data_IF_199180148521
#
_entry.id   IF_199180148521
#
_cell.length_a   1.000
_cell.length_b   1.000
_cell.length_c   1.000
_cell.angle_alpha   90.00
_cell.angle_beta   90.00
_cell.angle_gamma   90.00
#
_symmetry.space_group_name_H-M   'P 1'
#
loop_
_entity.id
_entity.type
_entity.pdbx_description
1 polymer ?
#
# COMPACT_ATOMS: atom_id res chain seq x y z
N UNK A 1 33.06 -3.51 10.89
CA UNK A 1 32.21 -3.34 12.21
C UNK A 1 30.98 -4.27 12.09
N UNK A 2 31.07 -5.39 12.95
CA UNK A 2 29.70 -6.35 13.05
C UNK A 2 28.66 -5.46 13.73
N UNK A 3 27.50 -4.86 13.43
CA UNK A 3 26.51 -3.98 14.13
C UNK A 3 26.07 -5.43 15.30
N UNK A 4 26.15 -4.89 16.71
CA UNK A 4 25.45 -5.75 17.67
C UNK A 4 24.14 -5.51 18.26
N UNK A 5 23.53 -4.69 17.31
CA UNK A 5 21.99 -4.55 17.05
C UNK A 5 21.51 -6.24 17.12
N UNK A 6 20.67 -6.54 17.90
CA UNK A 6 19.79 -7.98 17.86
C UNK A 6 18.98 -7.82 16.59
N UNK A 7 18.13 -6.40 16.17
CA UNK A 7 17.23 -6.27 15.71
C UNK A 7 17.69 -6.37 14.38
N UNK A 8 19.17 -6.55 13.71
CA UNK A 8 19.81 -6.79 12.74
C UNK A 8 20.08 -8.24 12.21
N UNK A 9 19.42 -9.06 13.08
CA UNK A 9 19.86 -10.32 12.80
C UNK A 9 18.60 -11.37 12.59
N UNK A 10 18.48 -12.28 12.35
CA UNK A 10 17.53 -13.55 12.20
C UNK A 10 18.37 -15.02 12.15
N UNK A 11 18.18 -15.81 12.84
CA UNK A 11 18.29 -16.99 13.22
C UNK A 11 20.28 -17.18 12.46
N UNK A 12 20.46 -16.48 12.79
CA UNK A 12 22.11 -16.16 12.69
C UNK A 12 23.09 -15.68 11.92
N UNK A 13 21.90 -15.36 10.84
CA UNK A 13 21.88 -14.68 9.51
C UNK A 13 22.20 -12.84 9.89
N UNK A 14 23.10 -12.11 9.49
CA UNK A 14 22.82 -10.42 9.51
C UNK A 14 22.17 -10.01 8.32
N UNK A 15 21.23 -9.51 8.78
CA UNK A 15 19.99 -9.08 7.56
C UNK A 15 20.69 -7.94 6.35
N UNK A 16 21.33 -7.42 7.18
CA UNK A 16 22.54 -6.35 5.79
C UNK A 16 23.28 -6.48 5.63
N UNK A 17 24.03 -8.07 5.34
CA UNK A 17 24.87 -8.57 4.89
C UNK A 17 24.85 -8.04 3.37
N UNK A 18 26.09 -7.33 3.13
CA UNK A 18 26.10 -7.37 1.47
C UNK A 18 27.02 -8.22 0.82
N UNK A 19 26.04 -8.34 -0.20
CA UNK A 19 26.92 -9.29 -1.08
C UNK A 19 27.91 -9.00 -2.32
N UNK A 20 29.21 -8.70 -1.66
CA UNK A 20 30.92 -8.06 -2.38
C UNK A 20 30.88 -9.09 -4.18
N UNK A 21 30.70 -10.25 -4.13
CA UNK A 21 30.85 -11.00 -5.14
C UNK A 21 30.37 -10.45 -5.97
N UNK A 22 28.36 -10.10 -5.96
CA UNK A 22 27.86 -9.55 -7.36
C UNK A 22 27.31 -8.16 -6.90
N UNK A 23 28.06 -7.66 -6.27
CA UNK A 23 27.74 -6.05 -6.23
C UNK A 23 26.75 -5.60 -5.75
N UNK A 24 25.45 -6.93 -5.13
CA UNK A 24 23.90 -6.77 -4.98
C UNK A 24 24.31 -6.43 -3.23
N UNK A 25 22.86 -5.56 -3.01
CA UNK A 25 23.18 -4.62 -2.12
C UNK A 25 22.73 -5.26 -0.47
N UNK A 26 22.50 -7.34 -0.69
CA UNK A 26 22.48 -7.70 0.25
C UNK A 26 22.69 -9.43 -0.36
N UNK A 27 23.06 -9.77 0.35
CA UNK A 27 23.17 -11.48 -0.07
C UNK A 27 22.06 -12.63 -0.23
N UNK A 28 21.72 -13.19 -1.03
CA UNK A 28 20.85 -14.57 -0.43
C UNK A 28 20.79 -15.02 0.77
N UNK A 29 21.58 -14.93 1.28
CA UNK A 29 21.40 -15.40 2.63
C UNK A 29 20.60 -14.29 3.75
N UNK A 30 21.01 -13.17 3.38
CA UNK A 30 20.41 -11.99 3.98
C UNK A 30 19.12 -11.85 3.84
N UNK A 31 18.83 -11.70 2.29
CA UNK A 31 17.44 -11.59 1.55
C UNK A 31 16.20 -12.48 2.03
N UNK A 32 16.83 -13.94 1.97
CA UNK A 32 15.93 -15.10 2.87
C UNK A 32 15.54 -14.91 4.25
N UNK A 33 16.72 -14.51 4.99
CA UNK A 33 16.43 -14.00 6.53
C UNK A 33 15.80 -12.89 6.87
N UNK A 34 16.06 -11.87 5.50
CA UNK A 34 15.10 -10.73 5.89
C UNK A 34 13.27 -11.01 5.74
N UNK A 35 12.99 -11.48 4.81
CA UNK A 35 11.65 -12.74 4.22
C UNK A 35 11.25 -13.80 5.47
N UNK A 36 12.57 -14.03 6.18
CA UNK A 36 11.93 -15.05 7.42
C UNK A 36 11.18 -13.92 8.46
N UNK A 37 12.49 -13.21 9.04
CA UNK A 37 11.76 -12.49 9.87
C UNK A 37 10.54 -11.72 9.96
N UNK A 38 10.23 -11.34 8.41
CA UNK A 38 9.07 -10.54 7.71
C UNK A 38 7.96 -11.59 7.97
N UNK A 39 7.78 -12.46 7.81
CA UNK A 39 6.73 -13.63 7.82
C UNK A 39 6.43 -14.22 9.03
N UNK A 40 7.58 -13.90 9.87
CA UNK A 40 7.09 -14.35 11.64
C UNK A 40 6.87 -12.90 12.27
N UNK A 41 7.11 -11.62 11.64
CA UNK A 41 6.65 -10.13 12.14
C UNK A 41 4.83 -10.01 12.06
N UNK A 42 4.73 -10.24 10.74
CA UNK A 42 3.50 -10.67 10.15
C UNK A 42 2.37 -11.16 10.84
N UNK A 43 3.26 -12.53 10.78
CA UNK A 43 2.20 -13.55 12.20
C UNK A 43 1.83 -12.76 12.79
N UNK A 44 2.51 -12.43 13.55
CA UNK A 44 2.11 -12.01 15.18
C UNK A 44 1.49 -10.27 15.14
N UNK A 45 1.09 -9.92 13.88
CA UNK A 45 0.26 -8.84 13.50
C UNK A 45 -0.68 -9.42 12.40
N UNK A 46 -1.78 -9.99 12.36
CA UNK A 46 -2.78 -10.35 11.38
C UNK A 46 -3.31 -9.10 11.46
N UNK A 47 -4.13 -8.95 10.42
CA UNK A 47 -5.48 -7.96 10.22
C UNK A 47 -6.34 -8.08 11.12
N UNK A 48 -7.40 -7.19 11.96
CA UNK A 48 -8.34 -7.32 12.68
C UNK A 48 -10.04 -6.83 12.32
N UNK A 49 -10.45 -7.47 12.62
CA UNK A 49 -11.64 -7.36 12.79
C UNK A 49 -12.16 -5.88 13.36
N UNK A 50 -11.63 -6.15 15.01
CA UNK A 50 -11.66 -4.72 15.85
C UNK A 50 -10.30 -4.64 16.15
N UNK A 51 -10.12 -2.95 16.42
CA UNK A 51 -8.72 -2.89 17.12
C UNK A 51 -9.18 -2.26 18.81
N UNK A 52 -8.09 -3.32 19.40
CA UNK A 52 -8.24 -2.99 21.28
C UNK A 52 -8.26 -1.51 21.32
N UNK A 53 -9.01 -1.45 22.70
CA UNK A 53 -8.77 0.18 22.69
C UNK A 53 -7.47 0.81 23.40
N UNK A 54 -6.86 -0.07 23.93
CA UNK A 54 -4.91 -0.37 24.34
C UNK A 54 -4.38 0.74 22.89
N UNK A 55 -4.92 0.24 22.02
CA UNK A 55 -4.27 1.12 20.48
C UNK A 55 -4.85 2.13 19.82
N UNK A 56 -5.94 2.72 20.73
CA UNK A 56 -6.62 3.96 21.09
C UNK A 56 -5.65 4.81 21.37
N UNK A 57 -4.66 6.22 20.84
CA UNK A 57 -3.95 6.53 21.38
C UNK A 57 -4.71 7.64 22.20
N UNK A 58 -3.94 7.82 23.36
CA UNK A 58 -4.22 9.06 24.36
C UNK A 58 -3.19 10.16 23.86
N UNK A 59 -4.00 11.71 24.16
CA UNK A 59 -2.76 12.68 24.10
C UNK A 59 -1.48 12.55 24.62
N UNK A 60 -0.47 12.29 24.13
CA UNK A 60 0.98 12.21 24.50
C UNK A 60 1.65 10.85 24.32
N UNK A 61 0.88 9.78 23.91
CA UNK A 61 1.07 8.44 23.78
C UNK A 61 1.12 8.23 22.32
N UNK A 62 2.52 7.47 22.02
CA UNK A 62 2.87 7.46 20.45
C UNK A 62 2.66 5.83 20.24
N UNK A 63 1.58 5.37 19.97
CA UNK A 63 1.23 3.86 19.65
C UNK A 63 1.37 3.78 18.10
N UNK A 64 1.53 2.32 17.92
CA UNK A 64 1.83 1.52 16.07
C UNK A 64 0.72 2.56 15.56
N UNK A 65 1.28 2.80 14.51
CA UNK A 65 0.17 2.94 13.53
C UNK A 65 -0.76 1.77 13.02
N UNK A 66 -2.22 2.20 12.46
CA UNK A 66 -2.87 1.28 12.40
C UNK A 66 -3.95 1.91 10.88
N UNK A 67 -4.07 0.95 10.03
CA UNK A 67 -5.30 1.87 9.09
C UNK A 67 -6.22 0.82 9.06
N UNK A 68 -7.65 1.29 8.91
CA UNK A 68 -9.19 0.89 8.93
C UNK A 68 -9.38 0.99 7.36
N UNK A 69 -9.61 -0.48 7.09
CA UNK A 69 -9.80 -0.32 5.37
C UNK A 69 -9.85 -1.55 4.48
N UNK A 70 -9.67 -1.17 2.93
CA UNK A 70 -9.47 -2.36 2.18
C UNK A 70 -7.85 -2.44 1.46
N UNK A 71 -7.44 -3.54 1.52
CA UNK A 71 -6.13 -3.93 0.78
C UNK A 71 -6.30 -4.42 -0.66
N UNK A 72 -5.14 -3.20 -1.18
CA UNK A 72 -5.11 -3.69 -2.52
C UNK A 72 -3.80 -3.72 -3.26
N UNK A 73 -3.75 -4.49 -4.23
CA UNK A 73 -2.71 -4.43 -5.20
C UNK A 73 -2.52 -3.57 -6.39
N UNK A 74 -1.04 -3.11 -6.83
CA UNK A 74 -0.81 -2.43 -7.65
C UNK A 74 -1.42 -2.87 -8.73
N UNK A 75 -1.48 -4.01 -9.50
CA UNK A 75 -2.29 -4.46 -9.86
C UNK A 75 -3.78 -4.19 -10.28
N UNK A 76 -4.56 -4.35 -9.62
CA UNK A 76 -5.45 -4.36 -8.49
C UNK A 76 -5.65 -2.89 -9.46
N UNK A 77 -5.13 -1.74 -8.56
CA UNK A 77 -5.24 -0.09 -8.97
C UNK A 77 -5.05 0.13 -10.25
N UNK A 78 -4.19 -0.41 -11.42
CA UNK A 78 -4.30 -0.11 -13.07
C UNK A 78 -4.93 -0.39 -13.40
N UNK A 79 -5.29 -1.63 -12.96
CA UNK A 79 -6.57 -2.80 -13.55
C UNK A 79 -8.37 -1.23 -13.32
N UNK A 80 -8.30 -1.16 -11.93
CA UNK A 80 -9.31 -0.46 -11.73
C UNK A 80 -9.04 0.96 -12.42
N UNK A 81 -8.31 1.63 -12.63
CA UNK A 81 -7.88 2.79 -13.54
C UNK A 81 -8.42 2.80 -15.06
N UNK A 82 -8.04 1.60 -15.64
CA UNK A 82 -8.02 0.86 -17.01
C UNK A 82 -9.57 0.86 -16.68
N UNK A 83 -9.81 0.44 -16.37
CA UNK A 83 -12.03 -0.04 -16.28
C UNK A 83 -12.85 0.97 -16.00
N UNK A 84 -12.43 2.20 -15.25
CA UNK A 84 -12.71 3.11 -15.35
C UNK A 84 -12.51 4.14 -15.92
N UNK A 85 -11.84 3.82 -17.25
CA UNK A 85 -11.16 5.06 -17.91
C UNK A 85 -10.60 6.33 -17.13
N UNK A 86 -9.98 6.48 -16.11
CA UNK A 86 -9.68 7.33 -15.25
C UNK A 86 -8.62 7.70 -15.96
N UNK A 87 -8.45 8.90 -16.12
CA UNK A 87 -7.53 9.96 -16.80
C UNK A 87 -6.88 10.58 -16.09
N UNK A 88 -5.41 11.52 -16.51
CA UNK A 88 -4.67 12.57 -15.78
C UNK A 88 -4.04 13.18 -17.15
N UNK A 89 -4.15 14.78 -16.53
CA UNK A 89 -3.06 15.66 -17.70
C UNK A 89 -1.93 15.46 -17.87
N UNK A 90 -1.20 14.78 -18.83
CA UNK A 90 -0.01 15.12 -19.12
C UNK A 90 0.54 16.21 -19.21
N UNK A 91 1.93 16.63 -18.07
CA UNK A 91 2.95 17.67 -18.51
C UNK A 91 3.67 17.52 -19.83
N UNK A 92 3.49 18.76 -19.64
CA UNK A 92 4.47 19.00 -21.84
C UNK A 92 5.62 18.21 -21.75
N UNK A 93 6.78 17.69 -20.84
CA UNK A 93 7.77 17.14 -20.80
C UNK A 93 7.24 15.82 -20.81
N UNK A 94 6.08 15.34 -20.30
CA UNK A 94 6.19 13.65 -20.61
C UNK A 94 4.77 13.29 -21.78
N UNK A 95 4.67 14.39 -22.48
CA UNK A 95 3.64 14.04 -24.04
C UNK A 95 4.85 13.10 -24.64
N UNK A 96 5.75 13.29 -25.42
CA UNK A 96 6.23 12.57 -26.16
C UNK A 96 6.50 11.36 -25.89
N UNK A 97 7.15 10.88 -24.34
CA UNK A 97 6.75 9.50 -24.13
C UNK A 97 5.07 8.88 -24.37
N UNK A 98 4.07 9.70 -24.00
CA UNK A 98 2.49 9.08 -24.50
C UNK A 98 2.18 9.66 -25.92
N UNK A 99 3.27 9.53 -26.58
CA UNK A 99 2.81 9.90 -28.00
C UNK A 99 1.85 11.13 -28.21
N UNK A 100 2.71 12.19 -27.55
CA UNK A 100 2.16 13.62 -28.02
C UNK A 100 0.87 14.16 -27.42
N UNK A 101 -0.03 13.05 -26.71
CA UNK A 101 -1.61 13.28 -25.81
C UNK A 101 -0.58 14.64 -24.72
N UNK A 102 -2.08 15.15 -24.36
CA UNK A 102 -2.42 16.33 -23.24
C UNK A 102 -2.86 16.11 -22.37
N UNK A 103 -3.47 13.98 -22.25
CA UNK A 103 -4.27 13.78 -21.57
C UNK A 103 -3.96 11.91 -21.73
N UNK A 104 -4.10 11.38 -20.50
CA UNK A 104 -3.70 10.18 -20.95
C UNK A 104 -5.38 9.05 -20.27
N UNK A 105 -5.90 8.76 -21.01
CA UNK A 105 -6.31 7.77 -20.35
C UNK A 105 -5.59 6.61 -19.75
N UNK A 106 -5.84 5.78 -18.71
CA UNK A 106 -5.45 4.49 -18.61
C UNK A 106 -5.79 3.26 -19.04
N UNK A 107 -6.82 3.34 -19.67
CA UNK A 107 -7.02 2.22 -20.29
C UNK A 107 -5.88 2.03 -21.90
N UNK A 108 -5.44 2.96 -22.26
CA UNK A 108 -4.62 3.16 -23.37
C UNK A 108 -3.22 2.19 -22.48
N UNK A 109 -2.67 2.23 -21.82
CA UNK A 109 -1.54 1.71 -20.86
C UNK A 109 -1.65 0.08 -21.24
N UNK A 110 -1.34 -0.76 -21.91
CA UNK A 110 -1.71 -1.78 -21.71
C UNK A 110 0.25 -2.93 -21.12
N UNK A 111 -0.43 -4.29 -21.03
CA UNK A 111 0.53 -4.78 -20.34
C UNK A 111 1.82 -4.75 -21.07
N UNK A 112 2.02 -4.91 -22.11
CA UNK A 112 3.24 -4.72 -23.17
C UNK A 112 4.45 -3.46 -22.49
N UNK A 113 3.25 -2.45 -22.64
CA UNK A 113 4.29 -1.75 -22.58
C UNK A 113 4.84 -1.41 -21.04
N UNK A 114 3.76 -1.79 -20.51
CA UNK A 114 4.56 -1.78 -18.49
C UNK A 114 5.13 -2.89 -18.56
N UNK A 115 5.27 -3.69 -19.04
CA UNK A 115 6.24 -4.81 -19.47
C UNK A 115 7.97 -4.16 -19.72
N UNK A 116 7.79 -3.55 -20.83
CA UNK A 116 8.93 -3.24 -21.93
C UNK A 116 9.19 -1.99 -21.09
N UNK A 117 9.15 -0.84 -20.25
CA UNK A 117 9.30 0.67 -20.16
C UNK A 117 9.47 0.26 -18.49
N UNK A 118 10.22 0.50 -17.41
CA UNK A 118 10.09 0.38 -16.14
C UNK A 118 9.54 2.27 -15.67
N UNK A 119 9.90 2.96 -16.53
CA UNK A 119 9.77 4.28 -15.63
C UNK A 119 8.55 4.11 -16.35
N UNK A 120 7.44 4.17 -17.13
CA UNK A 120 6.04 4.04 -17.59
C UNK A 120 5.31 3.57 -16.22
N UNK A 121 6.32 1.87 -15.85
CA UNK A 121 5.54 0.49 -14.84
C UNK A 121 5.38 1.49 -13.44
N UNK A 122 6.33 2.71 -13.19
CA UNK A 122 6.48 3.31 -11.80
C UNK A 122 5.27 4.32 -11.68
N UNK A 123 5.47 5.19 -13.02
CA UNK A 123 4.40 5.89 -13.33
C UNK A 123 2.87 5.48 -13.51
N UNK A 124 2.56 4.45 -13.72
CA UNK A 124 1.36 3.69 -13.76
C UNK A 124 1.09 3.27 -12.62
N UNK A 125 1.82 2.42 -11.65
CA UNK A 125 1.68 1.87 -10.45
C UNK A 125 1.26 3.30 -9.39
N UNK A 126 1.94 4.78 -9.60
CA UNK A 126 1.39 5.60 -8.74
C UNK A 126 0.10 6.09 -9.09
N UNK A 127 0.28 6.75 -10.15
CA UNK A 127 -0.97 7.38 -10.83
C UNK A 127 -2.23 6.55 -10.51
N UNK A 128 -2.05 5.70 -11.40
CA UNK A 128 -3.17 4.36 -11.00
C UNK A 128 -4.00 4.67 -9.20
N UNK A 129 -3.03 4.04 -8.29
CA UNK A 129 -3.71 4.16 -7.23
C UNK A 129 -3.96 5.78 -6.67
N UNK A 130 -3.13 6.72 -6.66
CA UNK A 130 -4.03 8.24 -6.60
C UNK A 130 -5.33 8.46 -7.46
N UNK A 131 -5.57 7.70 -8.82
CA UNK A 131 -6.73 8.39 -9.36
C UNK A 131 -8.25 7.36 -9.07
N UNK A 132 -7.76 6.33 -8.36
CA UNK A 132 -8.51 5.29 -7.57
C UNK A 132 -8.90 5.77 -6.35
N UNK A 133 -8.32 5.90 -6.14
CA UNK A 133 -8.46 6.44 -4.50
C UNK A 133 -9.22 7.93 -4.31
N UNK A 134 -8.87 8.85 -5.66
CA UNK A 134 -9.85 10.24 -6.04
C UNK A 134 -11.14 9.93 -6.79
N UNK A 135 -11.03 8.76 -7.19
CA UNK A 135 -12.89 8.44 -7.84
C UNK A 135 -13.32 7.90 -6.55
N UNK A 136 -12.67 6.83 -5.74
CA UNK A 136 -13.34 6.26 -4.95
C UNK A 136 -13.67 7.13 -4.11
N UNK A 137 -13.30 8.23 -3.32
CA UNK A 137 -13.51 9.50 -2.54
C UNK A 137 -14.70 9.88 -3.04
N UNK A 138 -14.95 10.71 -3.48
CA UNK A 138 -15.78 11.07 -5.18
C UNK A 138 -16.78 9.97 -5.06
N UNK A 139 -16.99 9.37 -4.90
CA UNK A 139 -18.26 7.87 -5.32
C UNK A 139 -18.57 7.63 -3.56
N UNK A 140 -17.21 7.94 -3.08
CA UNK A 140 -18.04 7.87 -1.28
C UNK A 140 -18.75 9.17 -0.98
N UNK A 141 -18.39 9.93 -1.40
CA UNK A 141 -18.36 11.67 -0.91
C UNK A 141 -17.71 11.64 0.55
N UNK A 142 -16.89 11.46 0.65
CA UNK A 142 -15.82 11.45 1.42
C UNK A 142 -14.62 11.05 1.16
N UNK A 143 -13.48 12.05 1.59
CA UNK A 143 -12.09 12.06 1.48
C UNK A 143 -11.62 10.73 1.96
N UNK A 144 -10.70 9.76 1.20
CA UNK A 144 -10.38 8.38 1.66
C UNK A 144 -8.61 8.39 1.35
N UNK A 145 -7.92 8.38 2.32
CA UNK A 145 -6.49 8.08 2.67
C UNK A 145 -5.97 7.08 2.14
N UNK A 146 -5.03 6.76 1.93
CA UNK A 146 -3.62 5.74 1.22
C UNK A 146 -2.30 5.24 2.79
N UNK A 147 -2.64 4.06 2.75
CA UNK A 147 -1.58 3.64 3.83
C UNK A 147 -1.07 2.04 3.29
N UNK A 148 0.11 1.79 4.03
CA UNK A 148 0.98 0.88 3.42
C UNK A 148 0.49 -0.44 4.56
N UNK A 149 0.14 -1.17 4.23
CA UNK A 149 -0.09 -2.60 4.96
C UNK A 149 1.13 -3.60 5.25
N UNK A 150 0.92 -3.59 6.62
CA UNK A 150 2.02 -4.49 6.98
C UNK A 150 1.72 -5.87 6.19
N UNK A 151 1.92 -6.54 4.93
CA UNK A 151 1.76 -7.54 4.28
C UNK A 151 2.75 -7.76 2.65
N UNK A 152 3.03 -8.31 2.91
CA UNK A 152 4.09 -9.01 1.17
C UNK A 152 2.40 -9.39 0.24
N UNK A 153 1.51 -9.56 0.31
CA UNK A 153 0.79 -9.82 -0.46
C UNK A 153 -0.25 -8.35 -0.93
N UNK A 154 -0.25 -6.99 -0.22
CA UNK A 154 -0.86 -6.15 -0.36
C UNK A 154 0.32 -4.97 -0.48
N UNK A 155 -0.33 -4.26 -1.73
CA UNK A 155 0.67 -2.86 -2.27
C UNK A 155 0.35 -1.52 -1.42
N UNK A 156 -0.45 -1.98 -1.19
CA UNK A 156 -1.56 -0.30 -0.60
C UNK A 156 -2.63 -0.84 0.60
N UNK A 157 -3.34 0.03 1.19
CA UNK A 157 -4.67 -0.11 1.38
C UNK A 157 -5.77 1.46 1.58
N UNK A 158 -6.49 1.39 1.01
CA UNK A 158 -7.26 2.30 0.85
C UNK A 158 -8.17 2.33 2.54
N UNK A 159 -7.66 3.66 3.26
CA UNK A 159 -7.76 3.52 4.49
C UNK A 159 -8.80 4.55 4.63
N UNK A 160 -10.16 4.51 5.44
CA UNK A 160 -11.19 5.17 5.73
C UNK A 160 -10.44 6.30 6.68
N UNK A 161 -9.48 5.44 8.02
CA UNK A 161 -9.47 6.08 9.22
C UNK A 161 -8.14 5.03 9.59
N UNK A 162 -7.14 5.77 10.55
CA UNK A 162 -6.61 5.32 11.36
C UNK A 162 -6.38 4.93 12.82
N UNK A 163 -5.91 4.78 13.57
CA UNK A 163 -6.29 4.63 14.89
C UNK A 163 -6.46 6.04 15.78
N UNK A 164 -5.32 6.84 15.15
CA UNK A 164 -5.14 7.97 15.35
C UNK A 164 -6.37 9.05 15.06
N UNK A 165 -7.36 9.23 14.14
CA UNK A 165 -8.03 9.87 13.92
C UNK A 165 -9.39 9.11 13.61
N UNK A 166 -9.62 8.06 13.70
CA UNK A 166 -11.14 7.67 14.28
C UNK A 166 -12.06 8.48 14.29
N UNK A 167 -11.82 8.90 16.01
CA UNK A 167 -12.67 9.47 16.62
C UNK A 167 -13.25 11.04 15.71
N UNK A 168 -12.23 11.71 15.42
CA UNK A 168 -12.62 12.86 14.48
C UNK A 168 -13.65 12.25 13.15
N UNK A 169 -13.12 11.51 12.53
CA UNK A 169 -13.21 10.76 10.97
C UNK A 169 -14.54 9.91 10.83
N UNK A 170 -14.95 9.28 11.86
CA UNK A 170 -16.28 8.91 11.62
C UNK A 170 -17.32 9.65 12.36
N UNK A 171 -17.01 10.78 13.25
CA UNK A 171 -17.88 12.12 13.08
C UNK A 171 -18.44 12.85 12.18
N UNK A 172 -17.32 12.67 10.87
CA UNK A 172 -17.44 13.03 9.60
C UNK A 172 -17.75 12.40 8.17
N UNK A 173 -17.70 11.49 8.54
CA UNK A 173 -18.57 10.20 8.02
C UNK A 173 -19.58 10.17 8.32
N UNK A 174 -20.47 10.86 7.28
CA UNK A 174 -22.37 10.65 8.16
C UNK A 174 -22.38 9.54 7.44
N UNK A 175 -22.40 8.95 6.93
CA UNK A 175 -22.80 7.67 6.49
C UNK A 175 -21.59 6.62 5.78
N UNK A 176 -21.18 6.54 7.26
CA UNK A 176 -19.67 4.83 7.35
C UNK A 176 -20.66 3.82 6.97
N UNK A 177 -21.70 3.32 6.84
CA UNK A 177 -22.04 2.16 6.02
C UNK A 177 -22.20 2.43 4.55
N UNK A 178 -22.63 3.03 3.88
CA UNK A 178 -22.42 3.45 2.68
C UNK A 178 -21.55 3.58 1.66
N UNK A 179 -20.50 4.27 2.49
CA UNK A 179 -19.23 3.95 2.42
C UNK A 179 -18.57 2.42 2.64
N UNK A 180 -18.29 2.02 3.24
CA UNK A 180 -18.02 1.06 3.71
C UNK A 180 -18.46 0.09 2.09
N UNK A 181 -19.75 0.24 1.96
CA UNK A 181 -20.57 -0.53 1.11
C UNK A 181 -20.33 -0.45 -0.58
N UNK A 182 -20.00 0.89 -0.89
CA UNK A 182 -19.01 1.20 -1.76
C UNK A 182 -17.74 1.13 -2.28
N UNK A 183 -16.83 0.62 -0.87
CA UNK A 183 -15.30 0.51 -1.24
C UNK A 183 -15.76 -0.92 -1.15
N UNK A 184 -16.09 -2.02 -0.88
CA UNK A 184 -16.74 -3.19 -0.75
C UNK A 184 -17.03 -3.77 -2.15
N UNK A 185 -17.92 -2.97 -2.73
CA UNK A 185 -18.46 -3.42 -3.70
C UNK A 185 -17.44 -3.14 -5.31
N UNK A 186 -16.14 -1.49 -5.03
CA UNK A 186 -15.27 -1.50 -5.94
C UNK A 186 -14.46 -2.72 -5.81
N UNK A 187 -13.84 -3.14 -4.46
CA UNK A 187 -12.60 -3.86 -4.11
C UNK A 187 -13.15 -5.29 -4.67
N UNK A 188 -13.98 -5.49 -4.57
CA UNK A 188 -15.43 -7.22 -4.59
C UNK A 188 -15.38 -6.88 -6.88
N UNK A 189 -15.34 -6.15 -7.62
CA UNK A 189 -15.28 -5.88 -8.98
C UNK A 189 -15.26 -7.15 -9.64
N UNK A 190 -14.05 -7.52 -9.17
CA UNK A 190 -13.03 -8.46 -10.19
C UNK A 190 -12.94 -10.11 -9.43
N UNK A 191 -13.59 -11.20 -10.11
CA UNK A 191 -13.39 -12.11 -9.30
C UNK A 191 -12.32 -13.01 -8.50
N UNK A 192 -11.45 -12.07 -8.34
CA UNK A 192 -9.93 -12.41 -7.62
C UNK A 192 -10.09 -12.21 -6.19
N UNK A 193 -10.99 -11.33 -5.87
CA UNK A 193 -11.20 -10.44 -4.68
C UNK A 193 -12.30 -10.90 -3.98
N UNK A 194 -13.06 -11.78 -4.61
CA UNK A 194 -14.11 -12.12 -3.67
C UNK A 194 -14.49 -12.37 -2.29
N UNK A 195 -14.04 -11.73 -1.47
CA UNK A 195 -14.25 -12.35 0.22
C UNK A 195 -13.70 -10.70 0.82
N UNK A 196 -13.33 -9.50 -0.04
CA UNK A 196 -12.45 -8.73 0.90
C UNK A 196 -13.30 -7.67 1.63
N UNK A 197 -12.91 -7.53 2.90
CA UNK A 197 -13.55 -6.94 3.78
C UNK A 197 -12.50 -6.11 4.45
N UNK A 198 -13.57 -4.55 4.87
CA UNK A 198 -12.44 -3.94 5.99
C UNK A 198 -12.08 -4.42 7.11
N UNK A 199 -11.00 -4.46 7.57
CA UNK A 199 -10.16 -4.88 8.13
C UNK A 199 -8.74 -3.78 8.63
N UNK A 200 -8.63 -3.24 10.54
CA UNK A 200 -7.11 -3.00 10.27
C UNK A 200 -5.88 -3.67 10.04
N UNK A 201 -5.27 -2.86 9.77
CA UNK A 201 -4.11 -3.37 9.36
C UNK A 201 -2.65 -2.39 9.98
N UNK A 202 -1.52 -3.43 10.57
CA UNK A 202 -0.55 -2.62 11.16
C UNK A 202 -0.42 -1.92 9.91
N UNK A 203 0.77 -0.55 10.05
CA UNK A 203 1.45 -0.01 9.15
C UNK A 203 2.61 -0.36 8.66
N UNK A 204 3.22 -0.54 7.89
CA UNK A 204 4.77 -0.57 7.35
C UNK A 204 5.35 0.12 7.65
N UNK A 205 5.18 1.13 7.80
CA UNK A 205 6.49 2.46 8.52
C UNK A 205 6.30 2.42 9.99
N UNK A 206 5.89 1.79 10.53
CA UNK A 206 6.50 1.34 12.01
C UNK A 206 7.72 1.17 12.64
N UNK A 207 8.39 1.02 13.98
CA UNK A 207 9.32 1.11 14.04
C UNK A 207 9.86 -0.48 13.89
N UNK A 208 8.92 -1.38 13.46
CA UNK A 208 9.07 -2.55 13.21
C UNK A 208 9.71 -2.89 11.79
N UNK A 209 9.49 -1.92 11.17
CA UNK A 209 10.27 -1.41 9.94
C UNK A 209 11.55 -1.42 9.85
N UNK A 210 12.69 -2.46 9.55
CA UNK A 210 13.66 -2.32 10.42
C UNK A 210 14.21 -2.07 8.97
N UNK A 211 13.53 -1.87 7.92
CA UNK A 211 13.67 -1.58 6.57
C UNK A 211 12.77 -0.44 6.15
N UNK A 212 12.10 0.77 7.08
CA UNK A 212 11.59 2.26 6.66
C UNK A 212 11.92 2.33 5.03
N UNK A 213 11.01 1.99 4.44
CA UNK A 213 10.82 2.35 3.08
C UNK A 213 11.98 3.25 2.63
N UNK A 214 13.09 2.34 1.88
CA UNK A 214 14.45 2.69 0.87
C UNK A 214 13.43 3.26 0.20
N UNK A 215 13.53 4.68 0.73
CA UNK A 215 13.56 5.84 -0.72
C UNK A 215 14.60 5.78 -1.69
#
# INVERSE_FOLDING_TARGET
>A
MVSQNPALWENGQYLNEWDREHNDRYSEAAKKAQEAKWKRLMANRPPRDALPNKLLPRPGQKLPLYHYGFPFTYKYAIEYARRHHLTIPLAEEDRETFGGQAVLDMAELDDARLAADEDIRVFAKSVSRNLMVRDLSRRCGYTLDTGRPFSMDWDGIVSLWTNYDVEERFVWCYDHKKVVDILKGAMNETEWHNSLKAQWWFDWDNDVGLFTSVN
#
